data_IF_535614225734
#
_entry.id   IF_535614225734
#
_cell.length_a   1.000
_cell.length_b   1.000
_cell.length_c   1.000
_cell.angle_alpha   90.00
_cell.angle_beta   90.00
_cell.angle_gamma   90.00
#
_symmetry.space_group_name_H-M   'P 1'
#
loop_
_entity.id
_entity.type
_entity.pdbx_description
1 polymer ?
#
# COMPACT_ATOMS: atom_id res chain seq x y z
N UNK A 1 -8.38 -9.94 -6.76
CA UNK A 1 -7.84 -10.87 -7.58
C UNK A 1 -8.68 -11.91 -7.88
N UNK A 2 -9.66 -12.72 -8.75
CA UNK A 2 -10.76 -13.88 -8.37
C UNK A 2 -10.20 -14.78 -8.63
N UNK A 3 -10.00 -15.84 -8.39
CA UNK A 3 -9.16 -17.04 -8.21
C UNK A 3 -10.42 -18.22 -8.65
N UNK A 4 -10.19 -19.00 -10.09
CA UNK A 4 -10.75 -20.27 -10.41
C UNK A 4 -10.12 -21.60 -10.10
N UNK A 5 -10.87 -22.17 -9.38
CA UNK A 5 -10.45 -23.50 -9.05
C UNK A 5 -11.04 -24.95 -9.71
N UNK A 6 -10.42 -25.46 -10.60
CA UNK A 6 -10.70 -26.63 -11.13
C UNK A 6 -12.22 -25.79 -11.98
N UNK A 7 -12.25 -25.05 -12.19
CA UNK A 7 -12.58 -24.18 -13.31
C UNK A 7 -12.76 -23.64 -14.25
N UNK A 8 -13.28 -23.05 -15.61
CA UNK A 8 -12.76 -22.42 -16.32
C UNK A 8 -13.61 -20.91 -16.05
N UNK A 9 -12.60 -19.97 -16.28
CA UNK A 9 -13.49 -18.79 -16.10
C UNK A 9 -14.67 -18.28 -17.23
N UNK A 10 -14.17 -19.12 -18.21
CA UNK A 10 -15.30 -19.10 -19.38
C UNK A 10 -17.02 -19.69 -19.19
N UNK A 11 -17.03 -20.74 -18.07
CA UNK A 11 -17.42 -21.22 -17.39
C UNK A 11 -18.82 -20.58 -16.49
N UNK A 12 -17.80 -19.86 -15.67
CA UNK A 12 -18.84 -18.99 -14.88
C UNK A 12 -18.76 -17.52 -15.51
N UNK A 13 -18.25 -17.09 -16.79
CA UNK A 13 -18.72 -16.04 -17.95
C UNK A 13 -20.43 -16.45 -18.09
N UNK A 14 -19.91 -17.05 -19.33
CA UNK A 14 -21.26 -17.54 -19.66
C UNK A 14 -22.06 -18.72 -18.99
N UNK A 15 -21.81 -18.88 -17.72
CA UNK A 15 -22.88 -19.54 -17.18
C UNK A 15 -23.16 -21.08 -17.59
N UNK A 16 -21.76 -22.10 -17.93
CA UNK A 16 -22.37 -23.03 -18.52
C UNK A 16 -21.76 -23.90 -17.72
N UNK A 17 -21.50 -25.39 -18.18
CA UNK A 17 -21.00 -26.32 -17.41
C UNK A 17 -21.56 -26.38 -16.07
N UNK A 18 -20.53 -26.49 -15.02
CA UNK A 18 -20.99 -26.81 -13.78
C UNK A 18 -21.14 -25.61 -13.12
N UNK A 19 -20.70 -24.66 -13.19
CA UNK A 19 -21.09 -23.60 -12.79
C UNK A 19 -22.76 -22.91 -13.30
N UNK A 20 -23.03 -23.35 -14.51
CA UNK A 20 -24.21 -23.12 -14.46
C UNK A 20 -25.43 -23.93 -14.55
N UNK A 21 -25.19 -25.10 -14.29
CA UNK A 21 -26.04 -26.51 -13.58
C UNK A 21 -26.41 -25.94 -12.19
N UNK A 22 -25.18 -25.55 -11.53
CA UNK A 22 -25.27 -24.72 -9.94
C UNK A 22 -26.56 -23.94 -10.03
N UNK A 23 -26.32 -22.94 -11.06
CA UNK A 23 -27.45 -21.31 -10.90
C UNK A 23 -28.67 -22.32 -11.17
N UNK A 24 -28.96 -23.16 -12.32
CA UNK A 24 -30.03 -23.73 -12.63
C UNK A 24 -30.80 -24.40 -11.51
N UNK A 25 -29.62 -25.04 -10.82
CA UNK A 25 -30.62 -25.54 -9.49
C UNK A 25 -31.53 -24.52 -8.34
N UNK A 26 -30.81 -23.08 -7.91
CA UNK A 26 -31.12 -22.60 -7.31
C UNK A 26 -32.58 -21.86 -8.20
N UNK A 27 -32.16 -21.45 -9.60
CA UNK A 27 -33.50 -21.14 -9.69
C UNK A 27 -34.78 -22.39 -9.78
N UNK A 28 -34.22 -23.68 -10.32
CA UNK A 28 -35.64 -24.44 -10.04
C UNK A 28 -35.90 -24.58 -8.54
N UNK A 29 -34.89 -24.19 -7.53
CA UNK A 29 -35.72 -24.39 -6.43
C UNK A 29 -36.48 -23.39 -5.24
N UNK A 30 -36.46 -22.21 -5.93
CA UNK A 30 -37.48 -21.16 -5.87
C UNK A 30 -36.77 -20.25 -4.57
N UNK A 31 -35.41 -20.86 -4.32
CA UNK A 31 -35.03 -20.60 -2.94
C UNK A 31 -34.83 -18.49 -2.79
N UNK A 32 -34.24 -18.19 -4.03
CA UNK A 32 -34.24 -16.73 -4.30
C UNK A 32 -34.69 -15.93 -5.21
N UNK A 33 -35.21 -14.43 -5.11
CA UNK A 33 -35.61 -13.50 -6.18
C UNK A 33 -34.77 -13.65 -7.06
N UNK A 34 -35.94 -13.90 -8.53
CA UNK A 34 -35.47 -13.10 -9.79
C UNK A 34 -34.10 -12.02 -9.88
N UNK A 35 -34.57 -11.33 -9.06
CA UNK A 35 -33.46 -10.23 -8.90
C UNK A 35 -32.30 -10.36 -7.88
N UNK A 36 -31.99 -11.64 -7.01
CA UNK A 36 -30.84 -11.68 -6.75
C UNK A 36 -30.35 -12.79 -7.72
N UNK A 37 -31.14 -13.38 -8.45
CA UNK A 37 -30.32 -14.24 -9.49
C UNK A 37 -29.88 -13.48 -10.39
N UNK A 38 -30.54 -12.25 -10.91
CA UNK A 38 -29.91 -11.56 -11.44
C UNK A 38 -28.77 -10.80 -11.58
N UNK A 39 -28.66 -10.42 -9.98
CA UNK A 39 -27.16 -9.73 -9.59
C UNK A 39 -26.31 -10.83 -9.61
N UNK A 40 -26.23 -12.11 -9.01
CA UNK A 40 -25.74 -13.10 -9.40
C UNK A 40 -25.00 -13.14 -11.09
N UNK A 41 -25.98 -13.04 -11.59
CA UNK A 41 -25.09 -13.83 -12.70
C UNK A 41 -24.25 -12.39 -13.20
N UNK A 42 -24.77 -10.63 -13.22
CA UNK A 42 -24.06 -9.89 -13.78
C UNK A 42 -22.91 -9.82 -12.57
N UNK A 43 -22.54 -10.38 -11.57
CA UNK A 43 -21.42 -10.44 -10.73
C UNK A 43 -20.34 -11.42 -11.38
N UNK A 44 -20.70 -12.60 -12.12
CA UNK A 44 -20.11 -13.43 -12.35
C UNK A 44 -19.26 -12.87 -13.86
N UNK A 45 -20.00 -12.19 -14.56
CA UNK A 45 -19.62 -11.32 -15.60
C UNK A 45 -18.40 -10.25 -15.20
N UNK A 46 -18.59 -9.23 -14.81
CA UNK A 46 -17.88 -8.61 -14.04
C UNK A 46 -16.43 -9.34 -13.29
N UNK A 47 -16.46 -10.29 -12.79
CA UNK A 47 -15.50 -11.19 -11.96
C UNK A 47 -14.68 -11.83 -13.09
N UNK A 48 -15.29 -12.19 -14.12
CA UNK A 48 -14.57 -13.07 -15.11
C UNK A 48 -13.89 -11.84 -16.05
N UNK A 49 -14.51 -10.60 -16.31
CA UNK A 49 -13.35 -9.60 -17.29
C UNK A 49 -12.47 -9.10 -16.34
N UNK A 50 -12.24 -9.14 -14.85
CA UNK A 50 -10.89 -9.09 -14.41
C UNK A 50 -9.87 -10.28 -14.89
N UNK A 51 -8.94 -9.81 -15.95
CA UNK A 51 -7.77 -11.19 -16.09
C UNK A 51 -7.64 -11.91 -14.66
N UNK A 52 -7.98 -13.16 -14.46
CA UNK A 52 -7.24 -14.01 -13.56
C UNK A 52 -6.19 -14.97 -14.04
N UNK A 53 -5.02 -15.29 -13.69
CA UNK A 53 -4.77 -16.19 -14.20
C UNK A 53 -5.03 -17.53 -13.60
N UNK A 54 -5.12 -18.29 -14.34
CA UNK A 54 -4.97 -19.45 -14.28
C UNK A 54 -3.95 -20.50 -13.63
N UNK A 55 -3.24 -20.39 -12.64
CA UNK A 55 -2.14 -21.39 -11.84
C UNK A 55 -2.02 -21.32 -10.93
N UNK A 56 -2.41 -22.16 -9.62
CA UNK A 56 -2.52 -22.34 -8.61
C UNK A 56 -1.17 -22.77 -7.89
N UNK A 57 -0.16 -22.11 -7.28
CA UNK A 57 0.20 -22.15 -5.53
C UNK A 57 1.03 -21.01 -5.67
N UNK A 58 2.32 -20.98 -6.17
CA UNK A 58 3.41 -20.18 -5.62
C UNK A 58 3.14 -18.76 -6.60
N UNK A 59 2.39 -18.30 -7.69
CA UNK A 59 2.80 -16.98 -8.49
C UNK A 59 1.83 -16.17 -7.39
N UNK A 60 0.16 -16.88 -6.92
CA UNK A 60 -0.69 -16.28 -6.34
C UNK A 60 -0.04 -16.12 -4.52
N UNK A 61 0.38 -16.99 -4.49
CA UNK A 61 0.89 -16.56 -2.94
C UNK A 61 2.27 -15.75 -3.16
N UNK A 62 3.15 -15.50 -4.08
CA UNK A 62 4.08 -14.87 -4.01
C UNK A 62 3.27 -13.63 -4.64
N UNK A 63 2.70 -13.34 -5.52
CA UNK A 63 2.24 -12.13 -5.61
C UNK A 63 1.40 -11.40 -4.22
N UNK A 64 0.23 -12.34 -3.27
CA UNK A 64 -0.10 -11.60 -2.07
C UNK A 64 0.83 -11.72 -0.94
N UNK A 65 2.24 -12.84 -0.74
CA UNK A 65 3.27 -12.20 -0.33
C UNK A 65 3.66 -10.42 -0.28
N UNK A 66 4.11 -10.46 -1.48
CA UNK A 66 4.70 -9.18 -1.76
C UNK A 66 3.85 -8.33 -1.77
N UNK A 67 2.24 -8.17 -1.88
CA UNK A 67 1.39 -7.19 -1.52
C UNK A 67 0.79 -6.94 0.14
N UNK A 68 1.05 -7.95 0.62
CA UNK A 68 1.00 -7.95 2.27
C UNK A 68 1.95 -7.66 2.23
N UNK A 69 3.70 -8.09 2.17
CA UNK A 69 5.02 -8.05 2.78
C UNK A 69 5.31 -6.36 2.45
N UNK A 70 4.63 -5.51 1.40
CA UNK A 70 5.36 -4.51 0.96
C UNK A 70 4.81 -3.50 2.00
N UNK A 71 4.21 -3.83 3.32
CA UNK A 71 3.56 -2.55 3.74
C UNK A 71 3.56 -2.83 5.39
N UNK A 72 3.75 -4.55 5.78
CA UNK A 72 3.58 -4.75 7.26
C UNK A 72 5.39 -5.09 7.66
N UNK A 73 5.69 -3.93 8.58
CA UNK A 73 6.97 -3.62 9.25
C UNK A 73 6.61 -4.78 10.40
N UNK A 74 7.67 -5.78 10.50
CA UNK A 74 7.76 -6.55 11.72
C UNK A 74 7.84 -5.42 13.25
N UNK A 75 6.81 -5.55 13.90
CA UNK A 75 6.72 -4.97 15.10
C UNK A 75 6.47 -6.27 16.29
N UNK A 76 7.47 -5.88 17.51
CA UNK A 76 7.43 -6.78 18.19
C UNK A 76 5.44 -6.96 19.19
N UNK A 77 4.92 -8.10 19.52
CA UNK A 77 3.85 -8.26 20.33
C UNK A 77 3.63 -7.91 21.29
N UNK A 78 5.02 -7.33 22.33
CA UNK A 78 5.47 -6.88 24.02
C UNK A 78 4.73 -5.99 23.62
N UNK A 79 4.17 -4.91 22.63
CA UNK A 79 4.05 -3.63 23.34
C UNK A 79 2.43 -3.27 23.76
N UNK A 80 2.95 -2.82 25.15
CA UNK A 80 1.86 -2.58 25.92
C UNK A 80 2.04 -1.16 26.39
N UNK A 81 0.68 0.05 26.13
CA UNK A 81 1.01 0.99 26.34
C UNK A 81 0.82 2.08 25.45
N UNK A 82 0.73 1.58 23.45
CA UNK A 82 1.03 2.48 22.35
C UNK A 82 -0.40 2.88 21.92
N UNK A 83 -1.12 1.92 22.42
CA UNK A 83 -3.11 2.42 21.59
C UNK A 83 -2.84 3.73 21.68
N UNK A 84 -2.87 4.66 22.70
CA UNK A 84 -2.98 6.25 22.83
C UNK A 84 -2.24 7.18 22.29
N UNK A 85 -1.38 6.94 21.73
CA UNK A 85 -0.30 7.44 21.03
C UNK A 85 -0.46 7.36 19.97
N UNK A 86 -0.82 6.16 19.48
CA UNK A 86 -1.32 6.10 17.99
C UNK A 86 -2.73 6.78 17.49
N UNK A 87 -3.68 6.42 18.51
CA UNK A 87 -4.91 6.95 17.87
C UNK A 87 -5.03 8.51 17.75
N UNK A 88 -4.18 9.40 19.12
CA UNK A 88 -3.70 10.84 18.77
C UNK A 88 -3.38 11.25 17.48
N UNK A 89 -1.98 10.34 16.99
CA UNK A 89 -1.37 10.30 15.62
C UNK A 89 -2.48 10.35 14.64
N UNK A 90 -3.31 8.84 14.83
CA UNK A 90 -4.41 8.82 13.38
C UNK A 90 -5.67 9.88 13.68
N UNK A 91 -6.09 10.55 14.35
CA UNK A 91 -6.87 11.41 14.55
C UNK A 91 -6.25 12.70 13.90
N UNK A 92 -4.87 13.42 14.08
CA UNK A 92 -4.54 14.41 13.98
C UNK A 92 -4.27 14.41 11.96
N UNK A 93 -4.28 13.11 11.52
CA UNK A 93 -4.56 12.94 10.14
C UNK A 93 -5.69 12.82 9.90
N UNK A 94 -6.47 12.44 10.28
CA UNK A 94 -8.26 12.50 9.90
C UNK A 94 -8.51 13.81 9.75
N UNK A 95 -8.01 14.75 10.70
CA UNK A 95 -8.61 16.27 11.26
C UNK A 95 -8.19 16.79 9.30
N UNK A 96 -7.14 16.62 8.58
CA UNK A 96 -6.76 17.46 7.67
C UNK A 96 -7.33 16.37 6.31
N UNK A 97 -8.12 17.13 5.61
CA UNK A 97 -8.76 16.48 4.81
C UNK A 97 -8.19 16.83 3.05
N UNK A 98 -7.14 17.85 3.38
CA UNK A 98 -7.03 18.48 1.69
C UNK A 98 -5.50 18.49 2.08
N UNK A 99 -4.72 18.28 1.54
CA UNK A 99 -2.88 18.91 1.10
C UNK A 99 -2.59 17.38 2.17
N UNK A 100 -1.23 17.96 1.72
CA UNK A 100 0.04 16.92 2.55
C UNK A 100 0.21 17.24 3.74
N UNK A 101 0.00 16.08 4.66
CA UNK A 101 0.06 15.91 5.87
C UNK A 101 1.09 16.06 6.28
N UNK A 102 2.17 16.52 7.32
CA UNK A 102 3.42 16.05 8.15
C UNK A 102 3.51 16.14 9.56
N UNK A 103 3.75 14.83 10.21
CA UNK A 103 3.76 14.76 11.70
C UNK A 103 5.06 14.03 11.90
N UNK A 104 5.61 14.81 12.99
CA UNK A 104 6.93 14.59 13.45
C UNK A 104 6.86 13.93 15.10
N UNK A 105 7.36 12.74 15.11
CA UNK A 105 7.76 12.03 16.39
C UNK A 105 9.04 12.38 16.81
N UNK A 106 9.07 13.13 18.04
CA UNK A 106 10.07 13.16 18.63
C UNK A 106 10.14 12.85 20.33
N UNK A 107 11.40 12.72 21.16
CA UNK A 107 11.81 12.57 22.49
C UNK A 107 12.77 12.06 22.73
N UNK A 108 12.82 11.42 23.96
CA UNK A 108 14.33 10.54 24.26
C UNK A 108 14.70 9.81 23.34
N UNK A 109 15.92 9.39 23.72
CA UNK A 109 15.97 7.59 23.27
C UNK A 109 15.69 6.67 23.86
N UNK A 110 15.36 5.74 23.45
CA UNK A 110 14.96 3.99 24.04
C UNK A 110 13.21 4.56 24.55
N UNK A 111 12.39 5.32 24.30
CA UNK A 111 10.91 5.57 24.31
C UNK A 111 9.90 5.35 23.19
N UNK A 112 10.84 4.07 22.30
CA UNK A 112 9.95 3.78 21.35
C UNK A 112 9.49 4.04 20.07
N UNK A 113 9.95 5.37 19.78
CA UNK A 113 9.58 6.38 18.37
C UNK A 113 9.60 5.67 17.54
N UNK A 114 10.27 4.85 17.03
CA UNK A 114 10.55 4.18 15.67
C UNK A 114 9.39 3.13 15.84
N UNK A 115 9.60 2.21 16.77
CA UNK A 115 8.18 1.47 16.90
C UNK A 115 6.57 2.30 16.64
N UNK A 116 6.61 3.30 17.21
CA UNK A 116 5.15 3.89 17.19
C UNK A 116 5.10 4.16 15.67
N UNK A 117 6.27 5.10 15.00
CA UNK A 117 6.16 5.47 13.59
C UNK A 117 5.95 3.94 12.59
N UNK A 118 6.53 2.69 13.26
CA UNK A 118 6.29 1.53 12.36
C UNK A 118 4.84 0.92 12.33
N UNK A 119 3.99 0.86 13.52
CA UNK A 119 2.20 0.87 14.22
C UNK A 119 1.72 1.57 13.30
N UNK A 120 1.95 2.70 13.01
CA UNK A 120 0.95 3.78 12.49
C UNK A 120 1.34 3.49 11.10
N UNK A 121 2.38 3.58 10.41
CA UNK A 121 2.95 3.16 9.05
C UNK A 121 2.24 1.57 8.81
N UNK A 122 2.18 0.89 9.37
CA UNK A 122 1.18 -0.56 9.12
C UNK A 122 -0.16 -0.46 9.08
N UNK A 123 -0.89 0.55 10.16
CA UNK A 123 -2.11 1.07 9.78
C UNK A 123 -2.67 1.54 8.94
N UNK A 124 -1.88 2.85 8.54
CA UNK A 124 -2.19 4.01 7.16
C UNK A 124 -1.65 2.89 6.01
N UNK A 125 -0.81 2.02 5.77
CA UNK A 125 -0.32 1.67 4.56
C UNK A 125 -1.24 0.94 3.50
N UNK A 126 -2.05 1.05 3.95
CA UNK A 126 -3.44 0.27 3.64
C UNK A 126 -4.24 1.11 2.24
N UNK A 127 -4.33 2.48 3.26
CA UNK A 127 -4.82 3.94 2.65
C UNK A 127 -4.10 4.14 0.94
N UNK A 128 -3.25 3.94 1.23
CA UNK A 128 -2.02 4.69 0.08
C UNK A 128 -1.67 3.85 -1.00
N UNK A 129 -1.23 4.10 -2.45
CA UNK A 129 -1.07 3.46 -3.49
C UNK A 129 0.57 3.18 -3.56
N UNK A 130 0.98 3.65 -2.65
CA UNK A 130 2.40 3.73 -2.38
C UNK A 130 2.91 3.92 -1.05
N UNK A 131 4.09 3.28 -0.46
CA UNK A 131 4.63 3.40 1.06
C UNK A 131 6.29 3.37 0.69
N UNK A 132 6.55 4.03 1.52
CA UNK A 132 8.02 4.10 1.66
C UNK A 132 8.79 4.22 3.38
N UNK A 133 9.52 3.40 3.83
CA UNK A 133 9.65 2.87 5.11
C UNK A 133 11.37 3.23 4.77
N UNK A 134 12.00 4.59 5.56
CA UNK A 134 13.48 5.20 5.13
C UNK A 134 13.94 5.52 6.50
N UNK A 135 14.57 3.98 6.94
CA UNK A 135 15.73 4.11 8.36
C UNK A 135 16.35 4.27 8.20
N UNK A 136 17.38 4.72 9.29
CA UNK A 136 18.52 5.04 9.55
C UNK A 136 18.58 6.36 8.86
N UNK A 137 17.97 7.25 8.78
CA UNK A 137 18.69 8.37 7.64
C UNK A 137 20.13 9.42 8.03
N UNK A 138 20.10 8.98 9.19
CA UNK A 138 20.95 9.70 9.95
C UNK A 138 22.86 9.17 9.44
N UNK A 139 22.42 7.41 8.87
CA UNK A 139 23.87 7.36 8.89
C UNK A 139 23.58 6.66 7.30
N UNK A 140 22.64 7.14 6.84
CA UNK A 140 22.49 6.68 5.24
C UNK A 140 22.80 7.67 4.01
N UNK A 141 23.96 7.65 3.28
CA UNK A 141 23.89 9.02 2.30
C UNK A 141 22.65 9.27 1.83
N UNK A 142 22.57 10.59 1.12
CA UNK A 142 21.58 10.90 1.04
C UNK A 142 20.71 10.47 -0.87
N UNK A 143 21.99 10.67 -1.25
CA UNK A 143 21.57 9.53 -2.69
C UNK A 143 21.46 8.74 -2.55
N UNK A 144 22.13 7.57 -1.75
CA UNK A 144 21.52 6.37 -1.53
C UNK A 144 20.06 6.47 -1.38
N UNK A 145 19.25 7.19 0.10
CA UNK A 145 18.22 7.81 0.15
C UNK A 145 17.14 7.89 -0.67
N UNK A 146 17.75 8.76 -1.54
CA UNK A 146 16.47 9.03 -2.99
C UNK A 146 16.33 8.04 -4.02
N UNK A 147 18.02 7.40 -4.28
CA UNK A 147 17.71 5.95 -4.91
C UNK A 147 16.56 4.84 -4.16
N UNK A 148 16.27 4.62 -3.18
CA UNK A 148 15.62 4.35 -2.21
C UNK A 148 13.97 4.67 -2.58
N UNK A 149 13.64 5.44 -2.41
CA UNK A 149 12.51 6.45 -2.30
C UNK A 149 11.98 6.31 -3.47
N UNK A 150 12.32 6.63 -4.69
CA UNK A 150 11.95 6.42 -5.75
C UNK A 150 12.30 5.28 -6.18
N UNK A 151 13.39 3.81 -6.18
CA UNK A 151 12.87 2.86 -6.00
C UNK A 151 11.84 2.12 -5.50
N UNK A 152 11.45 2.43 -4.36
CA UNK A 152 10.07 1.62 -3.65
C UNK A 152 8.95 1.98 -4.00
N UNK A 153 8.85 3.40 -4.63
CA UNK A 153 7.90 3.98 -4.74
C UNK A 153 7.10 3.66 -6.30
N UNK A 154 8.28 3.75 -7.22
CA UNK A 154 7.99 3.76 -8.78
C UNK A 154 8.05 2.02 -8.88
N UNK A 155 8.43 1.29 -7.75
CA UNK A 155 8.32 -0.14 -8.09
C UNK A 155 8.65 -1.13 -9.42
N UNK A 156 9.91 -0.52 -10.01
CA UNK A 156 10.73 -0.57 -11.19
C UNK A 156 12.37 -0.34 -10.89
N UNK A 157 13.11 -0.66 -11.57
CA UNK A 157 14.42 -0.42 -11.84
C UNK A 157 14.86 0.88 -12.38
N UNK A 158 15.53 1.96 -11.68
CA UNK A 158 15.71 3.37 -12.48
C UNK A 158 17.36 3.26 -12.31
N UNK A 159 17.54 4.37 -13.51
CA UNK A 159 18.73 4.25 -13.54
C UNK A 159 19.55 5.42 -12.13
N UNK A 160 20.77 4.97 -11.48
CA UNK A 160 21.04 5.29 -10.16
C UNK A 160 21.26 6.98 -10.68
N UNK A 161 20.65 7.37 -9.62
CA UNK A 161 20.77 9.07 -9.22
C UNK A 161 22.75 9.32 -9.26
N UNK A 162 23.09 9.73 -9.37
CA UNK A 162 24.95 10.37 -8.74
C UNK A 162 24.89 11.62 -7.98
N UNK A 163 23.82 12.25 -8.18
CA UNK A 163 24.08 13.60 -7.59
C UNK A 163 22.77 13.84 -6.38
N UNK A 164 23.02 14.71 -5.35
CA UNK A 164 21.63 14.92 -4.81
C UNK A 164 20.79 16.08 -5.41
N UNK A 165 21.38 16.88 -6.21
CA UNK A 165 20.37 17.88 -7.33
C UNK A 165 19.42 16.96 -7.91
N UNK A 166 20.07 16.19 -8.97
CA UNK A 166 19.69 15.16 -9.91
C UNK A 166 18.44 14.29 -9.06
N UNK A 167 18.90 13.90 -7.78
CA UNK A 167 17.78 13.18 -6.78
C UNK A 167 16.30 13.95 -6.42
N UNK A 168 16.45 15.01 -5.89
CA UNK A 168 15.58 16.47 -5.82
C UNK A 168 14.71 16.44 -7.05
N UNK A 169 15.30 16.36 -7.94
CA UNK A 169 15.14 16.82 -9.44
C UNK A 169 13.77 15.53 -9.82
N UNK A 170 14.77 14.53 -9.80
CA UNK A 170 13.67 13.05 -10.07
C UNK A 170 12.65 12.98 -9.07
N UNK A 171 13.09 13.21 -7.83
CA UNK A 171 11.57 13.33 -6.44
C UNK A 171 11.00 14.11 -6.82
N UNK A 172 10.93 14.80 -6.93
CA UNK A 172 10.12 16.00 -7.42
C UNK A 172 9.28 16.11 -8.65
N UNK A 173 9.87 15.32 -10.00
CA UNK A 173 9.40 15.11 -11.02
C UNK A 173 7.89 14.54 -10.78
N UNK A 174 8.27 13.12 -10.15
CA UNK A 174 8.05 12.11 -10.20
C UNK A 174 7.09 11.52 -9.08
N UNK A 175 7.34 12.08 -7.90
CA UNK A 175 6.36 12.06 -7.09
C UNK A 175 5.04 12.92 -6.66
N UNK A 176 5.66 13.98 -7.18
CA UNK A 176 4.65 15.14 -6.64
C UNK A 176 2.96 14.80 -6.41
N UNK A 177 2.59 14.30 -8.06
CA UNK A 177 1.18 13.81 -8.19
C UNK A 177 0.85 12.26 -7.49
N UNK A 178 1.45 11.60 -6.67
CA UNK A 178 1.49 10.16 -5.97
C UNK A 178 0.78 10.60 -4.83
N UNK A 179 -0.23 9.55 -4.59
CA UNK A 179 -0.54 9.53 -3.25
C UNK A 179 0.43 8.51 -2.55
N UNK A 180 1.04 8.87 -1.75
CA UNK A 180 2.12 8.08 -0.84
C UNK A 180 2.50 8.23 0.44
N UNK A 181 2.12 7.23 1.01
CA UNK A 181 3.19 7.50 3.19
C UNK A 181 4.68 7.46 3.23
N UNK A 182 4.97 8.11 3.66
CA UNK A 182 6.57 7.92 4.20
C UNK A 182 6.66 7.88 5.26
N UNK A 183 8.08 7.41 5.58
CA UNK A 183 8.52 7.74 6.70
C UNK A 183 9.91 7.85 6.64
N UNK A 184 10.69 8.72 7.82
CA UNK A 184 11.50 8.58 7.45
C UNK A 184 12.01 8.50 9.27
N UNK A 185 12.56 7.62 9.47
CA UNK A 185 13.33 7.35 10.96
C UNK A 185 14.75 7.78 10.98
N UNK A 186 14.93 8.14 12.24
CA UNK A 186 16.16 8.36 12.77
C UNK A 186 16.94 9.75 11.94
N UNK A 187 15.84 10.99 12.28
CA UNK A 187 16.49 12.27 11.11
C UNK A 187 16.87 13.11 12.41
N UNK A 188 18.23 13.85 12.29
CA UNK A 188 19.28 14.52 13.12
C UNK A 188 19.42 15.85 12.35
N UNK A 189 19.06 16.09 10.58
CA UNK A 189 19.16 17.60 10.10
C UNK A 189 18.15 17.75 9.11
N UNK A 190 17.99 19.09 9.40
CA UNK A 190 16.85 19.49 8.42
C UNK A 190 17.07 19.38 6.72
N UNK A 191 18.45 19.50 6.53
CA UNK A 191 19.07 19.50 5.58
C UNK A 191 18.59 17.53 4.61
N UNK A 192 18.44 16.75 5.80
CA UNK A 192 17.88 15.22 5.62
C UNK A 192 16.81 15.52 4.25
N UNK A 193 16.18 16.27 5.50
CA UNK A 193 14.55 16.52 4.86
C UNK A 193 14.53 17.45 3.39
N UNK A 194 15.22 18.17 3.47
CA UNK A 194 14.94 19.29 2.33
C UNK A 194 14.89 18.20 1.21
N UNK A 195 16.56 17.48 1.21
CA UNK A 195 16.76 16.72 -0.06
C UNK A 195 16.02 15.94 -0.11
N UNK A 196 14.68 15.32 0.64
CA UNK A 196 13.88 14.11 0.02
C UNK A 196 12.76 14.49 -0.31
N UNK A 197 12.08 15.82 0.96
CA UNK A 197 10.51 16.37 0.27
C UNK A 197 10.76 17.61 -0.22
N UNK A 198 12.16 18.52 0.02
CA UNK A 198 11.75 19.64 -0.37
C UNK A 198 11.98 21.02 0.01
N UNK A 199 12.86 21.92 0.40
CA UNK A 199 12.50 23.13 1.18
C UNK A 199 11.26 24.11 1.02
N UNK A 200 10.80 24.34 1.78
CA UNK A 200 9.58 25.07 2.07
C UNK A 200 8.60 24.56 2.52
N UNK A 201 7.90 23.95 1.29
CA UNK A 201 7.03 23.26 0.78
C UNK A 201 6.88 21.54 -0.09
N UNK A 202 6.29 20.65 0.76
CA UNK A 202 6.05 19.38 0.48
C UNK A 202 6.10 19.54 -1.00
N UNK A 203 6.79 18.58 -1.56
CA UNK A 203 6.34 18.05 -3.16
C UNK A 203 5.31 17.32 -3.07
N UNK A 204 4.96 16.09 -2.32
CA UNK A 204 4.04 15.15 -2.37
C UNK A 204 2.33 15.72 -2.24
N UNK A 205 1.70 14.69 -3.17
CA UNK A 205 0.13 15.36 -2.59
C UNK A 205 -0.52 16.25 -3.62
N UNK A 206 0.35 16.99 -3.97
CA UNK A 206 0.33 18.20 -5.08
C UNK A 206 -0.40 17.46 -6.86
#
# INVERSE_FOLDING_TARGET
MPIFYNIAPSEVRNQTGSYGEAINLHINKWRYTDETIHNWKLGSFAITTIRGKCEFTEEVVWKLLIELKKNYLAVSNCLVEMDDQVDQIMEKISEQTTGTNIVGIHGMGGVGKTTLATIVYNKLSADFDNCCFLSNIRETKIVSLQNQLISKVLRMEWPSINSINEGITEIKNRLSSKNILIVFDDVDQSTQLEALVGTGQCWFGR
#
